data_IF_971540582844
#
_entry.id   IF_971540582844
#
_cell.length_a   1.000
_cell.length_b   1.000
_cell.length_c   1.000
_cell.angle_alpha   90.00
_cell.angle_beta   90.00
_cell.angle_gamma   90.00
#
_symmetry.space_group_name_H-M   'P 1'
#
loop_
_entity.id
_entity.type
_entity.pdbx_description
1 polymer ?
#
# COMPACT_ATOMS: atom_id res chain seq x y z
N UNK A 1 -33.77 3.18 -11.74
CA UNK A 1 -34.37 3.70 -10.86
C UNK A 1 -33.23 4.98 -10.07
N UNK A 2 -34.03 5.82 -9.81
CA UNK A 2 -32.74 7.34 -8.80
C UNK A 2 -32.35 6.42 -7.50
N UNK A 3 -31.61 6.15 -7.04
CA UNK A 3 -31.00 5.83 -6.09
C UNK A 3 -30.96 6.92 -4.97
N UNK A 4 -30.97 6.86 -3.97
CA UNK A 4 -30.77 7.69 -3.00
C UNK A 4 -30.61 7.27 -1.54
N UNK A 5 -29.87 7.89 -0.74
CA UNK A 5 -29.07 7.74 0.49
C UNK A 5 -28.31 6.23 0.14
N UNK A 6 -28.01 5.82 1.48
CA UNK A 6 -27.41 4.64 1.33
C UNK A 6 -26.94 3.84 0.75
N UNK A 7 -28.01 3.45 -0.47
CA UNK A 7 -27.86 2.87 -1.61
C UNK A 7 -26.65 3.35 -2.54
N UNK A 8 -27.24 4.78 -2.98
CA UNK A 8 -26.86 6.14 -3.66
C UNK A 8 -25.14 5.53 -3.19
N UNK A 9 -24.98 5.94 -1.99
CA UNK A 9 -23.09 6.10 -1.35
C UNK A 9 -22.77 4.91 -1.80
N UNK A 10 -22.95 3.47 -1.33
CA UNK A 10 -22.29 2.28 -1.76
C UNK A 10 -22.01 2.07 -3.54
N UNK A 11 -22.70 2.36 -4.51
CA UNK A 11 -22.49 2.39 -5.80
C UNK A 11 -21.37 3.58 -6.18
N UNK A 12 -21.28 4.89 -5.37
CA UNK A 12 -21.17 5.69 -5.32
C UNK A 12 -19.56 5.50 -5.38
N UNK A 13 -19.34 4.52 -4.15
CA UNK A 13 -18.20 4.22 -3.59
C UNK A 13 -17.03 2.66 -3.88
N UNK A 14 -18.00 2.03 -4.76
CA UNK A 14 -17.71 0.84 -5.31
C UNK A 14 -17.12 1.36 -6.34
N UNK A 15 -17.88 2.07 -6.97
CA UNK A 15 -16.97 2.89 -8.16
C UNK A 15 -15.68 3.49 -7.68
N UNK A 16 -15.79 4.10 -6.92
CA UNK A 16 -14.46 5.18 -6.15
C UNK A 16 -12.94 3.78 -6.01
N UNK A 17 -13.52 3.13 -5.47
CA UNK A 17 -12.70 1.47 -5.19
C UNK A 17 -12.10 1.00 -6.75
N UNK A 18 -13.32 0.73 -7.56
CA UNK A 18 -12.72 -0.01 -8.62
C UNK A 18 -11.75 0.93 -9.36
N UNK A 19 -11.70 2.35 -9.32
CA UNK A 19 -11.16 3.52 -9.71
C UNK A 19 -9.70 3.54 -9.04
N UNK A 20 -9.33 3.19 -7.79
CA UNK A 20 -8.80 3.50 -7.00
C UNK A 20 -7.96 2.03 -7.37
N UNK A 21 -7.98 1.02 -7.55
CA UNK A 21 -7.12 -0.45 -8.11
C UNK A 21 -6.70 -0.17 -9.54
N UNK A 22 -7.14 0.42 -10.01
CA UNK A 22 -6.95 0.80 -11.60
C UNK A 22 -5.73 1.60 -11.42
N UNK A 23 -6.15 2.87 -11.23
CA UNK A 23 -4.35 3.43 -10.52
C UNK A 23 -3.30 2.49 -9.94
N UNK A 24 -3.59 2.16 -8.89
CA UNK A 24 -2.82 1.42 -8.24
C UNK A 24 -1.73 0.09 -9.17
N UNK A 25 -2.55 -0.06 -10.02
CA UNK A 25 -2.57 -1.52 -10.90
C UNK A 25 -1.57 -0.67 -11.97
N UNK A 26 -1.41 0.42 -12.40
CA UNK A 26 -0.90 1.35 -13.25
C UNK A 26 0.31 2.03 -12.68
N UNK A 27 0.65 2.08 -11.30
CA UNK A 27 1.29 2.99 -10.46
C UNK A 27 2.54 1.71 -9.91
N UNK A 28 1.71 0.33 -9.43
CA UNK A 28 2.87 -0.62 -9.22
C UNK A 28 3.86 -0.71 -9.37
N UNK A 29 4.14 -0.60 -11.04
CA UNK A 29 5.61 -1.43 -11.88
C UNK A 29 6.47 0.20 -11.83
N UNK A 30 5.96 0.94 -11.38
CA UNK A 30 6.96 2.27 -10.97
C UNK A 30 7.86 1.91 -10.18
N UNK A 31 6.99 1.22 -8.49
CA UNK A 31 7.42 1.38 -7.18
C UNK A 31 8.39 -0.12 -7.52
N UNK A 32 8.05 -1.57 -8.16
CA UNK A 32 8.64 -2.67 -8.20
C UNK A 32 10.28 -2.37 -9.15
N UNK A 33 9.68 -1.23 -9.92
CA UNK A 33 11.33 -1.31 -10.73
C UNK A 33 12.45 -0.29 -9.68
N UNK A 34 11.91 0.67 -8.89
CA UNK A 34 12.88 1.50 -8.18
C UNK A 34 13.10 0.49 -6.77
N UNK A 35 12.42 -0.36 -5.90
CA UNK A 35 12.99 -0.90 -4.93
C UNK A 35 13.86 -1.27 -5.26
N UNK A 36 14.89 -1.40 -4.02
CA UNK A 36 16.09 -2.47 -4.11
C UNK A 36 15.91 -3.48 -3.45
N UNK A 37 15.45 -3.95 -2.34
CA UNK A 37 14.98 -4.83 -1.66
C UNK A 37 14.43 -5.97 -2.35
N UNK A 38 14.82 -7.55 -2.69
CA UNK A 38 14.22 -8.21 -3.26
C UNK A 38 12.86 -9.13 -3.00
N UNK A 39 12.70 -8.63 -1.43
CA UNK A 39 11.62 -9.15 -0.42
C UNK A 39 10.79 -7.98 -1.26
N UNK A 40 10.66 -6.98 -0.67
CA UNK A 40 10.01 -5.98 -0.85
C UNK A 40 9.43 -5.67 -2.46
N UNK A 41 10.29 -6.17 -3.69
CA UNK A 41 9.82 -5.90 -5.34
C UNK A 41 9.19 -7.30 -4.88
N UNK A 42 8.92 -8.61 -4.67
CA UNK A 42 8.90 -9.71 -4.49
C UNK A 42 7.56 -9.68 -3.66
N UNK A 43 7.09 -8.34 -2.71
CA UNK A 43 5.66 -8.09 -2.03
C UNK A 43 5.09 -7.46 -2.82
N UNK A 44 5.63 -6.36 -3.62
CA UNK A 44 4.75 -5.72 -4.60
C UNK A 44 3.87 -5.79 -6.18
N UNK A 45 5.31 -7.16 -5.55
CA UNK A 45 5.05 -7.78 -7.32
C UNK A 45 3.69 -8.91 -7.02
N UNK A 46 3.63 -9.45 -6.35
CA UNK A 46 2.70 -10.02 -5.74
C UNK A 46 1.17 -9.44 -5.45
N UNK A 47 1.13 -8.34 -4.76
CA UNK A 47 0.19 -7.41 -4.88
C UNK A 47 -0.74 -6.96 -6.09
N UNK A 48 0.62 -6.22 -6.92
CA UNK A 48 0.21 -6.29 -8.62
C UNK A 48 -0.78 -7.58 -9.11
N UNK A 49 -0.89 -8.60 -8.50
CA UNK A 49 -1.50 -9.52 -9.16
C UNK A 49 -3.09 -9.59 -8.36
N UNK A 50 -2.90 -9.29 -6.92
CA UNK A 50 -4.04 -9.29 -5.77
C UNK A 50 -4.80 -8.11 -6.37
N UNK A 51 -4.50 -6.70 -6.40
CA UNK A 51 -5.23 -5.42 -7.13
C UNK A 51 -6.04 -5.94 -8.54
N UNK A 52 -5.38 -6.14 -9.07
CA UNK A 52 -5.48 -6.92 -10.68
C UNK A 52 -7.22 -8.33 -10.39
N UNK A 53 -7.06 -8.85 -9.45
CA UNK A 53 -7.98 -9.79 -8.75
C UNK A 53 -9.32 -8.81 -7.87
N UNK A 54 -8.66 -8.03 -7.17
CA UNK A 54 -9.52 -7.23 -6.64
C UNK A 54 -10.67 -6.33 -7.40
N UNK A 55 -10.06 -5.27 -8.36
CA UNK A 55 -10.73 -4.97 -9.86
C UNK A 55 -11.78 -6.00 -10.05
N UNK A 56 -11.52 -7.00 -10.17
CA UNK A 56 -11.96 -8.21 -11.08
C UNK A 56 -13.80 -8.78 -9.80
N UNK A 57 -13.30 -8.61 -8.31
CA UNK A 57 -13.98 -9.09 -7.66
C UNK A 57 -15.05 -7.71 -7.21
N UNK A 58 -14.33 -6.05 -7.30
CA UNK A 58 -15.60 -5.41 -7.98
C UNK A 58 -16.65 -5.65 -8.72
N UNK A 59 -16.22 -6.39 -10.37
CA UNK A 59 -16.78 -5.80 -11.42
C UNK A 59 -17.99 -6.89 -11.14
N UNK A 60 -17.50 -7.95 -10.72
CA UNK A 60 -18.36 -9.03 -10.10
C UNK A 60 -19.71 -8.66 -9.22
N UNK A 61 -19.26 -7.78 -8.08
CA UNK A 61 -20.22 -6.94 -7.18
C UNK A 61 -21.40 -6.26 -7.74
N UNK A 62 -20.77 -5.18 -9.01
CA UNK A 62 -21.43 -4.34 -10.03
C UNK A 62 -22.33 -5.58 -11.09
N UNK A 63 -21.71 -6.94 -11.33
CA UNK A 63 -22.37 -7.86 -11.91
C UNK A 63 -23.91 -8.27 -11.36
N UNK A 64 -23.38 -8.79 -9.63
CA UNK A 64 -24.78 -9.28 -9.05
C UNK A 64 -25.53 -8.34 -8.42
N UNK A 65 -25.71 -7.29 -8.48
CA UNK A 65 -26.62 -6.20 -8.25
C UNK A 65 -27.47 -6.41 -9.39
N UNK A 66 -27.22 -6.10 -10.48
CA UNK A 66 -27.51 -5.76 -12.11
C UNK A 66 -27.69 -4.50 -12.28
N UNK A 67 -26.80 -3.76 -12.12
CA UNK A 67 -25.86 -2.58 -12.85
C UNK A 67 -24.51 -2.42 -13.36
N UNK A 68 -24.65 -1.37 -14.33
CA UNK A 68 -23.61 -1.08 -14.87
C UNK A 68 -22.34 -0.38 -14.16
N UNK A 69 -20.91 -0.87 -14.58
CA UNK A 69 -20.34 -0.29 -13.72
C UNK A 69 -19.87 1.16 -14.12
N UNK A 70 -20.68 2.09 -12.90
CA UNK A 70 -19.96 3.24 -13.42
C UNK A 70 -18.72 4.26 -13.48
N UNK A 71 -18.08 4.77 -14.57
CA UNK A 71 -17.06 5.72 -14.29
C UNK A 71 -16.74 6.35 -13.43
N UNK A 72 -16.18 6.51 -12.62
CA UNK A 72 -15.92 7.60 -11.13
C UNK A 72 -14.12 8.02 -11.20
N UNK A 73 -13.21 8.53 -10.33
CA UNK A 73 -12.54 9.01 -10.48
C UNK A 73 -12.02 8.99 -9.02
N UNK A 74 -11.55 8.08 -8.73
CA UNK A 74 -10.78 8.08 -7.19
C UNK A 74 -9.90 9.31 -6.58
N UNK A 75 -9.98 10.40 -6.75
CA UNK A 75 -9.47 11.44 -6.22
C UNK A 75 -7.98 11.34 -5.13
N UNK A 76 -9.05 10.76 -4.08
CA UNK A 76 -8.14 10.40 -2.70
C UNK A 76 -6.61 9.38 -3.94
N UNK A 77 -7.15 8.56 -3.76
CA UNK A 77 -6.26 7.51 -4.32
C UNK A 77 -4.70 8.34 -5.78
N UNK A 78 -5.77 9.68 -6.38
CA UNK A 78 -4.41 10.48 -7.38
C UNK A 78 -3.63 10.53 -6.32
N UNK A 79 -3.98 11.26 -5.35
CA UNK A 79 -3.10 11.96 -4.06
C UNK A 79 -1.72 11.15 -3.57
N UNK A 80 -2.38 9.89 -2.96
CA UNK A 80 -1.98 8.95 -2.29
C UNK A 80 -0.32 8.68 -3.27
N UNK A 81 -0.96 8.06 -4.80
CA UNK A 81 -0.49 7.89 -5.76
C UNK A 81 0.89 9.31 -5.88
N UNK A 82 0.28 10.11 -6.05
CA UNK A 82 0.98 11.18 -6.99
C UNK A 82 2.62 11.83 -5.31
N UNK A 83 1.76 11.60 -4.08
CA UNK A 83 2.92 11.72 -3.10
C UNK A 83 4.03 11.08 -2.53
N UNK A 84 3.25 9.09 -3.44
CA UNK A 84 4.16 8.28 -3.51
C UNK A 84 5.51 8.42 -4.90
N UNK A 85 4.64 9.17 -5.71
CA UNK A 85 5.68 9.16 -7.03
C UNK A 85 6.78 10.43 -6.67
N UNK A 86 6.53 11.67 -6.05
CA UNK A 86 7.06 12.46 -5.01
C UNK A 86 8.13 12.06 -4.44
N UNK A 87 7.48 11.28 -3.57
CA UNK A 87 8.22 10.81 -2.58
C UNK A 87 9.33 9.29 -2.88
N UNK A 88 9.50 8.99 -4.35
CA UNK A 88 10.98 8.21 -5.05
C UNK A 88 11.34 9.01 -6.32
N UNK A 89 10.98 10.37 -6.52
CA UNK A 89 11.31 11.20 -8.00
C UNK A 89 12.73 11.75 -7.41
N UNK A 90 13.66 11.43 -8.44
CA UNK A 90 14.89 11.34 -8.34
C UNK A 90 16.01 10.73 -7.57
N UNK A 91 15.16 10.04 -6.67
CA UNK A 91 15.98 8.86 -5.41
C UNK A 91 16.66 8.00 -6.11
N UNK A 92 18.02 7.59 -5.62
CA UNK A 92 18.61 6.14 -6.27
C UNK A 92 18.39 5.17 -4.93
N UNK A 93 18.95 3.83 -5.48
CA UNK A 93 18.49 2.61 -4.64
C UNK A 93 19.09 2.44 -3.80
N UNK A 94 18.44 2.79 -2.35
CA UNK A 94 18.83 2.33 -1.10
C UNK A 94 17.93 1.58 -0.22
N UNK A 95 18.80 1.71 0.63
CA UNK A 95 17.74 1.58 2.29
C UNK A 95 16.38 2.94 2.48
N UNK A 96 17.12 3.77 2.64
CA UNK A 96 15.92 4.90 2.39
C UNK A 96 14.56 5.33 1.50
N UNK A 97 15.25 4.48 0.22
CA UNK A 97 14.34 4.23 -0.73
C UNK A 97 13.09 3.70 -0.89
N UNK A 98 13.64 2.07 -0.22
CA UNK A 98 13.05 1.16 0.12
C UNK A 98 11.95 1.13 1.53
N UNK A 99 12.71 2.22 2.31
CA UNK A 99 11.40 2.40 3.52
C UNK A 99 10.59 3.58 2.75
N UNK A 100 11.41 4.66 1.99
CA UNK A 100 10.13 5.75 1.55
C UNK A 100 9.29 4.86 0.84
N UNK A 101 9.37 3.75 0.03
CA UNK A 101 8.11 3.31 -1.01
C UNK A 101 7.46 2.14 -0.36
N UNK A 102 8.02 1.59 1.22
CA UNK A 102 7.24 1.02 2.15
C UNK A 102 5.85 2.20 2.69
N UNK A 103 6.46 3.22 3.28
CA UNK A 103 5.83 4.50 3.26
C UNK A 103 4.30 4.68 2.88
N UNK A 104 4.80 4.54 1.33
CA UNK A 104 3.83 4.91 0.66
C UNK A 104 2.85 4.38 -0.10
N UNK A 105 3.41 2.80 0.28
CA UNK A 105 2.86 1.80 -0.04
C UNK A 105 1.38 2.02 1.10
N UNK A 106 1.98 1.60 2.12
CA UNK A 106 1.06 1.80 3.25
C UNK A 106 -0.22 2.96 3.52
N UNK A 107 0.29 3.73 3.58
CA UNK A 107 -0.77 5.27 2.90
C UNK A 107 -1.84 4.30 2.09
N UNK A 108 -1.67 3.77 0.67
CA UNK A 108 -2.49 3.06 0.21
C UNK A 108 -3.34 1.75 0.61
N UNK A 109 -2.34 1.05 1.51
CA UNK A 109 -3.02 -0.16 2.13
C UNK A 109 -4.32 0.37 2.99
N UNK A 110 -3.98 1.09 4.03
CA UNK A 110 -4.57 2.22 4.86
C UNK A 110 -5.98 2.49 4.49
N UNK A 111 -5.64 2.98 3.57
CA UNK A 111 -7.35 3.86 2.57
C UNK A 111 -8.13 2.78 2.06
N UNK A 112 -7.45 1.80 1.59
CA UNK A 112 -7.84 0.85 0.88
C UNK A 112 -8.81 0.01 2.19
N UNK A 113 -8.01 -0.31 3.28
CA UNK A 113 -8.96 -1.09 4.47
C UNK A 113 -9.96 -0.42 4.91
N UNK A 114 -9.86 1.03 5.17
CA UNK A 114 -11.03 1.97 5.92
C UNK A 114 -12.37 2.06 4.18
N UNK A 115 -11.71 2.03 2.91
CA UNK A 115 -13.24 1.66 2.25
C UNK A 115 -13.75 0.39 1.99
N UNK A 116 -12.73 -0.60 2.20
CA UNK A 116 -13.45 -2.02 1.47
C UNK A 116 -13.85 -2.67 3.60
N UNK A 117 -13.22 -1.92 4.56
CA UNK A 117 -14.45 -1.79 5.70
C UNK A 117 -15.64 -1.24 5.61
N UNK A 118 -15.90 -0.23 5.45
CA UNK A 118 -16.70 0.25 5.04
C UNK A 118 -17.73 -0.05 3.83
N UNK A 119 -17.70 -0.18 2.99
CA UNK A 119 -18.13 -0.59 2.10
C UNK A 119 -18.86 -2.41 2.27
N UNK A 120 -18.24 -2.91 3.22
CA UNK A 120 -18.44 -4.29 3.44
C UNK A 120 -19.83 -4.16 4.78
N UNK A 121 -19.30 -3.15 5.15
CA UNK A 121 -20.61 -2.77 6.59
C UNK A 121 -21.65 -2.65 5.73
N UNK A 122 -21.46 -1.41 4.51
CA UNK A 122 -22.25 -1.26 4.46
C UNK A 122 -23.46 -1.99 2.89
N UNK A 123 -22.71 -3.01 2.53
CA UNK A 123 -23.67 -4.05 1.88
C UNK A 123 -24.10 -4.85 2.76
N UNK A 124 -23.97 -4.88 4.42
CA UNK A 124 -24.48 -5.75 5.44
C UNK A 124 -26.13 -4.77 5.89
N UNK A 125 -25.65 -3.69 6.14
CA UNK A 125 -27.06 -2.70 6.68
C UNK A 125 -28.39 -2.95 5.38
N UNK A 126 -27.89 -2.83 3.84
CA UNK A 126 -27.99 -2.44 2.66
C UNK A 126 -29.13 -3.64 3.06
N UNK A 127 -29.23 -5.36 3.69
CA UNK A 127 -29.11 -5.94 3.64
C UNK A 127 -28.65 -6.90 2.06
N UNK A 128 -27.46 -6.40 1.27
CA UNK A 128 -27.46 -7.12 0.26
C UNK A 128 -27.14 -8.89 0.39
N UNK A 129 -27.36 -9.27 -0.98
CA UNK A 129 -27.03 -10.63 -0.93
C UNK A 129 -25.28 -10.94 -0.20
N UNK A 130 -25.17 -12.03 0.31
CA UNK A 130 -24.31 -11.95 1.04
C UNK A 130 -22.86 -12.00 0.89
N UNK A 131 -22.64 -12.81 -0.89
CA UNK A 131 -21.91 -12.87 -1.28
C UNK A 131 -20.28 -11.48 -1.71
N UNK A 132 -21.79 -10.28 -1.99
CA UNK A 132 -21.08 -8.95 -1.72
C UNK A 132 -20.20 -8.69 -0.72
N UNK A 133 -20.76 -8.80 0.32
CA UNK A 133 -19.81 -8.91 1.92
C UNK A 133 -18.67 -9.33 1.52
N UNK A 134 -19.06 -11.32 1.47
CA UNK A 134 -18.06 -11.88 1.28
C UNK A 134 -16.88 -11.18 0.47
N UNK A 135 -17.22 -10.81 -0.80
CA UNK A 135 -15.83 -10.50 -1.84
C UNK A 135 -15.36 -8.88 -1.26
N UNK A 136 -16.20 -8.11 -0.75
CA UNK A 136 -15.56 -7.16 -0.01
C UNK A 136 -14.32 -7.53 0.97
N UNK A 137 -15.19 -8.47 1.61
CA UNK A 137 -14.14 -8.93 2.92
C UNK A 137 -12.80 -9.79 2.48
N UNK A 138 -13.30 -10.55 1.33
CA UNK A 138 -11.94 -10.82 0.29
C UNK A 138 -10.88 -10.27 -0.02
N UNK A 139 -10.89 -9.01 -0.43
CA UNK A 139 -10.51 -7.48 -0.80
C UNK A 139 -9.48 -7.11 0.62
N UNK A 140 -10.77 -6.54 1.76
CA UNK A 140 -10.07 -6.55 2.60
C UNK A 140 -8.81 -7.13 3.74
N UNK A 141 -9.09 -8.57 3.64
CA UNK A 141 -8.08 -9.77 4.03
C UNK A 141 -7.10 -9.72 3.47
N UNK A 142 -7.15 -9.14 1.80
CA UNK A 142 -5.01 -9.35 1.19
C UNK A 142 -4.64 -7.82 1.30
N UNK A 143 -5.32 -6.75 1.83
CA UNK A 143 -4.77 -5.43 2.09
C UNK A 143 -4.24 -5.53 3.14
N UNK A 144 -5.41 -6.05 4.10
CA UNK A 144 -4.72 -6.43 5.87
C UNK A 144 -3.50 -7.37 5.77
N UNK A 145 -3.50 -7.83 4.91
CA UNK A 145 -2.15 -8.91 4.85
C UNK A 145 -1.14 -8.12 4.03
N UNK A 146 -1.33 -7.50 3.04
CA UNK A 146 -0.20 -6.63 2.37
C UNK A 146 1.03 -5.61 3.31
N UNK A 147 -0.40 -5.18 3.76
CA UNK A 147 0.38 -3.69 4.98
C UNK A 147 1.28 -4.55 6.11
N UNK A 148 0.51 -5.64 6.46
CA UNK A 148 0.85 -6.78 7.77
C UNK A 148 2.50 -6.89 7.15
N UNK A 149 2.63 -7.55 6.07
CA UNK A 149 4.05 -8.02 5.24
C UNK A 149 4.70 -6.79 4.79
N UNK A 150 4.46 -5.08 4.60
CA UNK A 150 5.21 -4.65 4.20
C UNK A 150 6.39 -3.78 5.40
N UNK A 151 5.33 -4.54 6.84
CA UNK A 151 5.20 -3.75 8.05
C UNK A 151 6.73 -4.61 8.37
N UNK A 152 6.67 -5.77 8.64
CA UNK A 152 7.34 -7.16 8.58
C UNK A 152 8.79 -6.85 7.82
N UNK A 153 8.94 -6.13 6.64
CA UNK A 153 9.84 -5.86 5.48
C UNK A 153 10.79 -3.91 6.30
N UNK A 154 9.76 -3.22 6.71
CA UNK A 154 10.29 -2.45 7.09
C UNK A 154 10.84 -2.50 8.34
N UNK A 155 10.28 -3.06 9.66
CA UNK A 155 10.62 -3.19 10.99
C UNK A 155 11.61 -4.96 11.14
N UNK A 156 11.46 -5.71 10.47
CA UNK A 156 12.28 -6.54 10.55
C UNK A 156 11.59 -7.98 10.85
N UNK A 157 12.07 -8.93 11.22
CA UNK A 157 11.48 -9.95 12.24
C UNK A 157 12.50 -10.38 13.27
N UNK A 158 12.20 -11.20 13.92
CA UNK A 158 13.17 -12.21 14.93
C UNK A 158 14.54 -12.37 14.14
N UNK A 159 14.28 -13.33 12.79
CA UNK A 159 15.72 -13.34 12.12
C UNK A 159 16.46 -12.53 10.99
N UNK A 160 15.35 -11.45 10.89
CA UNK A 160 15.96 -10.37 10.17
C UNK A 160 15.83 -8.62 10.27
N UNK A 161 16.54 -8.13 9.88
CA UNK A 161 16.63 -6.17 10.38
C UNK A 161 16.22 -5.94 9.24
N UNK A 162 14.99 -5.01 9.47
CA UNK A 162 13.77 -4.33 8.63
C UNK A 162 14.76 -3.25 8.32
N UNK A 163 14.55 -2.86 6.85
CA UNK A 163 14.64 -1.42 6.27
C UNK A 163 15.11 -0.36 6.67
N UNK A 164 13.98 -0.20 7.67
CA UNK A 164 13.95 0.87 8.62
C UNK A 164 15.21 1.15 9.65
N UNK A 165 15.58 -0.11 9.80
CA UNK A 165 16.82 -0.04 10.85
C UNK A 165 18.56 0.12 9.92
N UNK A 166 18.20 -0.02 8.65
CA UNK A 166 19.25 0.05 7.90
C UNK A 166 19.67 1.19 6.96
N UNK A 167 18.06 2.39 6.87
CA UNK A 167 18.04 3.24 6.60
C UNK A 167 18.62 4.09 7.77
N UNK A 168 18.39 4.14 9.12
CA UNK A 168 18.92 4.91 10.03
C UNK A 168 20.62 4.60 10.17
N UNK A 169 20.78 3.49 9.92
CA UNK A 169 22.34 3.27 9.89
C UNK A 169 23.74 4.11 9.01
N UNK A 170 22.54 4.10 7.78
CA UNK A 170 23.31 4.79 6.37
C UNK A 170 23.41 5.90 6.56
N UNK A 171 22.67 6.93 7.41
CA UNK A 171 22.54 8.39 8.06
C UNK A 171 23.80 8.89 8.87
N UNK A 172 24.19 7.86 9.54
CA UNK A 172 24.70 7.92 10.80
C UNK A 172 26.44 7.67 10.26
N UNK A 173 26.67 6.39 9.41
CA UNK A 173 27.64 6.59 8.61
C UNK A 173 28.06 7.69 7.66
N UNK A 174 27.01 8.19 7.12
CA UNK A 174 27.33 9.72 6.49
C UNK A 174 27.58 10.96 7.25
N UNK A 175 27.15 10.72 8.41
CA UNK A 175 27.26 12.04 9.33
C UNK A 175 28.61 11.82 10.08
N UNK A 176 29.12 10.60 10.77
CA UNK A 176 30.36 10.39 10.65
C UNK A 176 31.73 10.59 10.26
N UNK A 177 31.25 10.50 8.49
CA UNK A 177 32.58 10.58 7.75
C UNK A 177 32.65 12.22 7.53
N UNK A 178 31.56 13.11 7.66
CA UNK A 178 31.74 14.58 7.83
C UNK A 178 32.43 14.70 8.57
N UNK A 179 31.98 14.58 9.88
CA UNK A 179 32.73 14.77 11.38
C UNK A 179 34.37 14.62 11.32
N UNK A 180 34.45 13.54 10.47
CA UNK A 180 35.95 12.75 10.28
C UNK A 180 36.72 14.29 9.75
N UNK A 181 36.03 14.43 8.38
CA UNK A 181 36.37 15.18 7.82
C UNK A 181 36.41 16.58 8.07
N UNK A 182 36.04 17.40 8.58
CA UNK A 182 35.76 18.62 9.12
C UNK A 182 37.41 18.58 10.48
N UNK A 183 37.13 17.72 10.83
CA UNK A 183 38.06 17.46 11.93
C UNK A 183 39.85 17.21 11.64
N UNK A 184 39.97 16.22 10.42
CA UNK A 184 41.38 16.46 9.92
C UNK A 184 41.10 17.25 8.84
N UNK A 185 40.45 18.10 8.77
CA UNK A 185 40.99 19.49 7.73
C UNK A 185 41.63 20.54 8.76
N UNK A 186 40.46 20.60 9.86
CA UNK A 186 40.76 21.51 11.17
C UNK A 186 42.46 21.10 11.88
N UNK A 187 42.43 20.09 11.56
CA UNK A 187 44.14 19.61 12.23
C UNK A 187 45.57 20.51 11.11
N UNK A 188 44.43 19.84 9.90
CA UNK A 188 45.81 20.37 8.29
C UNK A 188 45.93 21.84 8.35
N UNK A 189 45.31 22.82 9.28
CA UNK A 189 45.35 23.96 9.36
C UNK A 189 46.15 24.77 10.52
N UNK A 190 46.17 23.75 11.33
CA UNK A 190 46.83 24.46 12.88
C UNK A 190 48.22 23.95 12.50
N UNK A 191 48.92 23.26 11.53
CA UNK A 191 50.20 23.06 11.22
C UNK A 191 51.17 24.36 10.58
N UNK A 192 50.24 25.05 9.44
CA UNK A 192 50.59 26.03 8.38
C UNK A 192 50.60 27.53 9.04
N UNK A 193 51.20 27.87 10.36
CA UNK A 193 50.70 29.40 11.15
C UNK A 193 51.88 29.65 11.26
N UNK A 194 53.06 30.01 10.80
CA UNK A 194 53.74 30.78 11.51
C UNK A 194 55.07 31.68 10.55
N UNK A 195 54.44 33.11 10.54
CA UNK A 195 55.54 34.35 10.13
C UNK A 195 55.35 34.48 8.52
N UNK A 196 55.51 36.08 8.16
CA UNK A 196 54.72 36.85 7.83
C UNK A 196 55.47 37.50 6.65
N UNK A 197 54.62 38.38 5.94
CA UNK A 197 54.99 39.85 5.60
C UNK A 197 54.04 40.85 4.61
N UNK A 198 53.85 42.26 4.37
CA UNK A 198 53.91 42.45 3.57
C UNK A 198 52.66 43.48 2.35
N UNK A 199 51.93 44.31 3.38
CA UNK A 199 51.47 45.45 2.53
C UNK A 199 50.51 45.47 1.30
N UNK A 200 50.10 46.28 1.14
CA UNK A 200 49.63 47.73 -0.13
C UNK A 200 48.34 47.40 -1.17
N UNK A 201 46.80 47.88 -1.29
CA UNK A 201 46.81 48.48 -2.01
C UNK A 201 46.81 48.24 -3.58
N UNK A 202 45.83 48.03 -3.98
CA UNK A 202 44.50 49.33 -4.32
C UNK A 202 43.23 48.50 -5.37
N UNK A 203 42.48 49.82 -5.34
CA UNK A 203 40.88 49.37 -6.07
C UNK A 203 40.97 49.36 -6.86
N UNK A 204 40.13 48.98 -7.71
CA UNK A 204 38.82 49.06 -8.70
C UNK A 204 37.61 48.65 -9.38
N UNK A 205 36.44 49.38 -9.24
CA UNK A 205 35.84 49.45 -10.78
C UNK A 205 34.96 48.01 -11.28
N UNK A 206 33.43 47.72 -11.04
CA UNK A 206 32.70 46.99 -11.83
C UNK A 206 32.28 47.92 -13.25
N UNK A 207 31.55 47.34 -14.26
CA UNK A 207 30.25 46.25 -14.20
C UNK A 207 30.18 46.02 -15.46
N UNK A 208 28.71 44.58 -15.08
CA UNK A 208 27.70 44.56 -15.83
C UNK A 208 27.39 44.40 -17.58
N UNK A 209 26.97 42.97 -17.99
CA UNK A 209 25.86 43.12 -19.26
C UNK A 209 25.61 41.57 -18.61
N UNK A 210 24.34 41.30 -18.91
CA UNK A 210 23.23 41.98 -19.62
C UNK A 210 22.81 41.01 -21.13
N UNK A 211 21.44 40.46 -21.16
CA UNK A 211 20.92 39.72 -22.59
C UNK A 211 21.02 38.16 -22.75
N UNK A 212 19.92 37.77 -23.34
CA UNK A 212 19.05 38.07 -23.95
C UNK A 212 18.85 36.85 -24.53
N UNK A 213 17.36 36.21 -24.65
CA UNK A 213 16.72 35.35 -25.87
C UNK A 213 16.76 33.97 -25.80
N UNK A 214 15.79 33.26 -26.12
CA UNK A 214 14.71 32.89 -26.57
C UNK A 214 14.06 32.36 -27.79
N UNK A 215 12.92 31.24 -28.12
CA UNK A 215 12.43 30.81 -29.39
C UNK A 215 13.40 29.21 -29.34
N UNK A 216 13.08 27.98 -30.23
CA UNK A 216 11.62 27.62 -31.23
C UNK A 216 11.93 25.98 -31.33
N UNK A 217 11.06 25.54 -31.59
CA UNK A 217 9.21 25.11 -31.57
C UNK A 217 8.92 24.03 -32.42
N UNK A 218 7.96 23.24 -32.20
CA UNK A 218 7.33 22.08 -32.96
C UNK A 218 7.67 21.24 -32.50
N UNK A 219 6.81 19.90 -32.10
CA UNK A 219 5.47 19.45 -32.78
C UNK A 219 5.87 18.33 -34.00
N UNK A 220 5.94 16.89 -33.98
CA UNK A 220 5.70 16.18 -34.80
C UNK A 220 4.53 14.79 -34.78
N UNK A 221 3.61 14.71 -35.08
CA UNK A 221 2.81 13.54 -34.52
C UNK A 221 3.45 12.60 -35.89
N UNK A 222 2.90 10.70 -35.43
CA UNK A 222 3.11 10.05 -36.60
C UNK A 222 2.36 8.74 -36.14
N UNK A 223 1.32 8.35 -37.53
CA UNK A 223 0.64 7.29 -37.02
C UNK A 223 0.86 6.29 -37.83
N UNK A 224 0.54 4.59 -37.39
CA UNK A 224 0.32 3.24 -37.78
C UNK A 224 0.70 2.40 -36.70
N UNK A 225 0.08 1.56 -36.94
CA UNK A 225 -0.96 0.66 -37.62
C UNK A 225 -1.07 -0.49 -37.66
N UNK A 226 -2.35 -1.59 -37.01
CA UNK A 226 -3.03 -2.90 -37.18
C UNK A 226 -1.50 -4.20 -37.65
N UNK A 227 -2.20 -5.14 -36.70
CA UNK A 227 -2.06 -6.28 -37.41
C UNK A 227 -2.61 -7.72 -36.78
N UNK A 228 -4.07 -8.01 -37.36
CA UNK A 228 -4.42 -9.11 -36.91
C UNK A 228 -4.04 -10.46 -36.98
N UNK A 229 -3.60 -11.26 -35.93
CA UNK A 229 -3.91 -13.20 -36.15
C UNK A 229 -4.74 -13.63 -35.02
N UNK A 230 -5.60 -15.01 -35.40
CA UNK A 230 -6.37 -15.75 -34.75
C UNK A 230 -5.87 -17.22 -35.10
N UNK A 231 -5.55 -17.58 -34.36
CA UNK A 231 -5.85 -19.38 -34.62
C UNK A 231 -6.49 -20.20 -33.58
N UNK A 232 -7.37 -21.19 -34.11
CA UNK A 232 -8.13 -22.11 -32.90
C UNK A 232 -7.49 -22.82 -31.91
N UNK A 233 -8.69 -22.78 -30.89
CA UNK A 233 -8.53 -24.30 -30.10
C UNK A 233 -9.20 -25.63 -30.26
N UNK A 234 -8.82 -26.58 -30.04
CA UNK A 234 -9.75 -27.89 -30.36
C UNK A 234 -10.45 -28.21 -29.12
N UNK A 235 -11.56 -28.98 -29.33
CA UNK A 235 -12.15 -29.43 -28.09
C UNK A 235 -12.53 -31.08 -28.17
N UNK A 236 -11.85 -31.86 -27.07
CA UNK A 236 -13.05 -33.35 -27.33
C UNK A 236 -12.89 -33.32 -25.21
N UNK A 237 -14.44 -33.60 -25.29
CA UNK A 237 -14.99 -34.88 -25.14
C UNK A 237 -14.75 -35.87 -23.65
N UNK A 238 -15.51 -35.62 -22.66
CA UNK A 238 -15.96 -36.66 -21.52
C UNK A 238 -15.07 -37.98 -21.89
N UNK A 239 -14.64 -38.36 -20.62
CA UNK A 239 -15.52 -39.69 -19.79
C UNK A 239 -15.66 -39.81 -18.40
N UNK A 240 -16.99 -40.21 -17.70
CA UNK A 240 -17.14 -41.33 -17.02
C UNK A 240 -16.55 -40.85 -15.39
N UNK A 241 -17.50 -40.80 -14.43
CA UNK A 241 -18.07 -41.14 -13.43
C UNK A 241 -17.62 -42.53 -12.67
N UNK A 242 -16.95 -42.27 -11.52
CA UNK A 242 -17.07 -43.22 -10.75
C UNK A 242 -16.45 -42.77 -9.73
N UNK A 243 -16.59 -42.82 -8.34
CA UNK A 243 -16.71 -42.33 -6.28
C UNK A 243 -17.59 -41.77 -6.24
N UNK A 244 -18.69 -42.73 -6.00
CA UNK A 244 -19.67 -42.06 -4.75
C UNK A 244 -20.23 -43.07 -3.82
N UNK A 245 -18.99 -43.84 -2.97
CA UNK A 245 -19.39 -44.25 -1.51
C UNK A 245 -18.62 -44.64 -0.88
N UNK A 246 -17.43 -43.80 -0.60
CA UNK A 246 -16.46 -44.25 0.33
C UNK A 246 -16.62 -42.47 1.45
N UNK A 247 -17.42 -41.60 1.06
CA UNK A 247 -17.31 -40.26 1.33
C UNK A 247 -18.26 -39.86 2.66
N UNK A 248 -19.40 -40.80 3.34
CA UNK A 248 -20.48 -40.74 4.08
C UNK A 248 -20.00 -41.03 5.68
N UNK A 249 -19.42 -42.04 5.73
CA UNK A 249 -18.87 -42.34 6.86
C UNK A 249 -17.81 -41.97 7.41
N UNK A 250 -17.20 -40.84 6.79
CA UNK A 250 -15.82 -39.24 6.92
C UNK A 250 -16.74 -38.17 7.49
N UNK A 251 -17.80 -38.23 7.05
CA UNK A 251 -18.43 -36.93 7.60
C UNK A 251 -18.81 -36.59 8.74
N UNK A 252 -19.39 -37.60 9.12
CA UNK A 252 -19.91 -38.12 10.54
C UNK A 252 -19.04 -38.10 11.78
N UNK A 253 -17.87 -38.19 11.79
CA UNK A 253 -16.28 -37.63 12.81
C UNK A 253 -16.45 -36.32 12.84
N UNK A 254 -16.40 -35.76 11.64
CA UNK A 254 -15.81 -34.26 11.61
C UNK A 254 -16.49 -33.42 12.37
N UNK A 255 -18.19 -33.80 12.06
CA UNK A 255 -18.95 -32.65 12.87
C UNK A 255 -19.14 -32.54 14.03
N UNK A 256 -18.74 -33.65 15.12
CA UNK A 256 -18.50 -33.78 16.64
C UNK A 256 -17.65 -32.36 16.81
N UNK A 257 -16.53 -33.13 16.42
CA UNK A 257 -15.19 -32.16 16.57
C UNK A 257 -15.18 -30.56 16.49
N UNK A 258 -16.33 -30.69 15.18
CA UNK A 258 -16.44 -29.01 15.31
C UNK A 258 -17.16 -28.38 15.49
N UNK A 259 -18.18 -29.02 16.47
CA UNK A 259 -19.13 -28.37 17.73
C UNK A 259 -18.41 -28.23 18.79
N UNK A 260 -17.90 -28.78 19.33
CA UNK A 260 -16.71 -28.89 20.59
C UNK A 260 -15.72 -27.50 20.22
N UNK A 261 -14.87 -27.92 20.02
CA UNK A 261 -14.14 -26.20 19.50
C UNK A 261 -14.88 -25.13 19.11
N UNK A 262 -16.07 -24.67 18.56
CA UNK A 262 -16.91 -23.78 18.23
C UNK A 262 -17.68 -23.32 19.29
N UNK A 263 -17.90 -24.52 20.72
CA UNK A 263 -18.14 -24.35 21.83
C UNK A 263 -17.04 -23.50 23.09
N UNK A 264 -16.10 -24.36 23.37
CA UNK A 264 -15.21 -23.67 23.41
C UNK A 264 -14.43 -22.32 22.84
N UNK A 265 -14.47 -22.08 21.92
CA UNK A 265 -14.25 -20.93 21.27
C UNK A 265 -15.29 -19.87 21.93
N UNK A 266 -16.48 -19.75 21.88
CA UNK A 266 -17.45 -19.28 22.13
C UNK A 266 -17.60 -19.02 23.72
N UNK A 267 -17.30 -19.47 24.51
CA UNK A 267 -17.12 -19.43 26.05
C UNK A 267 -15.54 -18.69 26.45
N UNK A 268 -14.54 -18.62 25.60
CA UNK A 268 -12.96 -17.95 25.81
C UNK A 268 -13.64 -16.60 25.01
N UNK A 269 -14.35 -16.16 24.55
CA UNK A 269 -15.21 -14.99 23.50
C UNK A 269 -15.55 -14.53 25.06
N UNK A 270 -16.74 -15.12 25.73
CA UNK A 270 -17.60 -14.54 26.51
C UNK A 270 -16.82 -13.98 27.77
N UNK A 271 -15.84 -15.10 28.04
CA UNK A 271 -14.72 -14.28 28.97
C UNK A 271 -13.95 -13.26 29.19
N UNK A 272 -13.33 -12.94 27.51
CA UNK A 272 -12.53 -11.76 27.38
C UNK A 272 -13.73 -10.53 27.30
N UNK A 273 -15.01 -10.46 26.83
CA UNK A 273 -16.04 -9.20 27.18
C UNK A 273 -16.07 -9.12 28.22
N UNK A 274 -16.25 -9.97 29.41
CA UNK A 274 -16.54 -9.65 31.15
C UNK A 274 -15.46 -8.96 31.22
N UNK A 275 -14.15 -9.78 30.92
CA UNK A 275 -12.74 -8.96 31.60
C UNK A 275 -12.66 -7.40 30.90
N UNK A 276 -12.84 -6.98 29.68
CA UNK A 276 -12.75 -5.92 29.20
C UNK A 276 -13.65 -5.01 29.59
N UNK A 277 -14.76 -4.97 29.78
CA UNK A 277 -16.28 -4.55 30.22
C UNK A 277 -15.69 -4.13 32.16
N UNK A 278 -15.31 -5.18 32.48
CA UNK A 278 -14.49 -4.67 33.92
C UNK A 278 -13.21 -3.92 33.46
N UNK A 279 -12.50 -3.73 33.26
CA UNK A 279 -11.34 -2.88 32.78
C UNK A 279 -12.21 -1.32 32.66
N UNK A 280 -12.93 -1.44 31.88
CA UNK A 280 -13.74 -0.34 31.25
C UNK A 280 -14.24 0.24 32.04
N UNK A 281 -14.90 0.11 33.34
CA UNK A 281 -15.51 0.45 34.24
C UNK A 281 -14.32 1.06 35.44
N UNK A 282 -13.61 -0.18 35.70
CA UNK A 282 -12.12 0.38 36.63
C UNK A 282 -11.82 1.88 36.09
N UNK A 283 -11.37 2.05 34.98
CA UNK A 283 -10.83 2.70 33.90
C UNK A 283 -11.65 4.58 34.33
N UNK A 284 -12.97 4.07 34.03
CA UNK A 284 -14.50 5.43 34.22
C UNK A 284 -14.00 5.67 35.61
N UNK A 285 -14.41 4.59 36.49
CA UNK A 285 -14.31 4.86 38.56
C UNK A 285 -12.77 5.61 38.60
N UNK A 286 -11.44 5.46 38.08
CA UNK A 286 -10.33 6.41 38.55
C UNK A 286 -10.20 7.73 37.83
N UNK A 287 -10.81 7.87 36.62
CA UNK A 287 -11.14 8.80 35.93
C UNK A 287 -11.92 9.95 36.60
N UNK A 288 -12.87 9.84 37.06
CA UNK A 288 -14.13 10.43 37.52
C UNK A 288 -13.34 10.59 39.71
N UNK A 289 -12.70 9.71 39.97
CA UNK A 289 -11.73 9.77 41.44
C UNK A 289 -10.56 10.94 41.14
N UNK A 290 -9.91 10.78 39.77
CA UNK A 290 -9.11 11.55 39.45
C UNK A 290 -9.56 13.47 39.11
N UNK A 291 -10.84 13.53 38.92
CA UNK A 291 -11.54 14.60 39.00
C UNK A 291 -12.58 15.37 40.03
N UNK A 292 -12.14 15.25 40.99
CA UNK A 292 -12.22 15.71 42.47
C UNK A 292 -10.98 16.12 43.01
#
# INVERSE_FOLDING_TARGET
MKTQGLNKLFIDELADMYNSEMQITDSLPKLIKLASLPELKNSLTKHLVETKNQAKRIKKIFSILGIPLTQKTCKAMQGLIHEAEDIVRNKTKSPTLDAAIISAAQKIEHYEMASYGTLRSFANHLSLKSEIADLLQENLNEEGAADKKLTKIADGTFFSTGVNSQAAKSLNATAKQKTTVTNARASKTAAKAKSPAAKTTKAKKSPASAKAKASSSASSKKTSSLSKRAVKSPALTSRTRSKATKTAARARHTSAAAHSSRSSAASKLKSLISHGNKASSKMKSAYAAARK
#
